data_IF_527273680562
#
_entry.id   IF_527273680562
#
_cell.length_a   1.000
_cell.length_b   1.000
_cell.length_c   1.000
_cell.angle_alpha   90.00
_cell.angle_beta   90.00
_cell.angle_gamma   90.00
#
_symmetry.space_group_name_H-M   'P 1'
#
loop_
_entity.id
_entity.type
_entity.pdbx_description
1 polymer ?
#
# COMPACT_ATOMS: atom_id res chain seq x y z
N UNK A 1 -9.13 17.57 -20.44
CA UNK A 1 -8.53 15.84 -20.83
C UNK A 1 -8.19 15.27 -19.68
N UNK A 2 -8.75 13.77 -19.41
CA UNK A 2 -8.48 13.34 -18.41
C UNK A 2 -7.37 11.98 -18.86
N UNK A 3 -6.27 11.99 -18.57
CA UNK A 3 -5.40 11.63 -18.75
C UNK A 3 -5.17 9.98 -18.27
N UNK A 4 -5.92 9.19 -18.86
CA UNK A 4 -6.20 7.56 -18.50
C UNK A 4 -4.70 6.74 -18.42
N UNK A 5 -3.86 6.77 -17.48
CA UNK A 5 -2.83 5.65 -17.42
C UNK A 5 -3.68 4.64 -18.24
N UNK A 6 -2.64 3.55 -19.15
CA UNK A 6 -2.95 2.14 -18.38
C UNK A 6 -2.26 1.49 -16.85
N UNK A 7 -3.59 1.06 -16.83
CA UNK A 7 -3.11 -0.10 -15.98
C UNK A 7 -2.00 -0.65 -16.42
N UNK A 8 -0.20 -0.68 -16.31
CA UNK A 8 -0.03 -1.28 -16.38
C UNK A 8 0.37 -2.67 -15.19
N UNK A 9 0.29 -3.95 -15.34
CA UNK A 9 0.32 -4.98 -14.53
C UNK A 9 1.03 -4.77 -13.50
N UNK A 10 0.52 -4.48 -12.44
CA UNK A 10 0.85 -4.33 -11.23
C UNK A 10 1.79 -5.94 -10.47
N UNK A 11 3.09 -6.01 -11.24
CA UNK A 11 3.78 -6.91 -9.99
C UNK A 11 4.50 -6.44 -8.64
N UNK A 12 3.78 -6.98 -7.54
CA UNK A 12 3.97 -6.78 -6.41
C UNK A 12 5.50 -7.79 -6.16
N UNK A 13 6.54 -6.79 -5.59
CA UNK A 13 7.33 -7.44 -5.04
C UNK A 13 7.47 -7.48 -3.73
N UNK A 14 7.56 -8.59 -2.83
CA UNK A 14 7.37 -9.27 -1.81
C UNK A 14 8.71 -8.99 -0.65
N UNK A 15 9.20 -7.91 -0.25
CA UNK A 15 10.61 -8.10 0.49
C UNK A 15 10.31 -9.10 1.59
N UNK A 16 10.60 -10.44 1.77
CA UNK A 16 10.29 -11.34 3.12
C UNK A 16 12.46 -10.68 3.47
N UNK A 17 11.82 -9.77 4.38
CA UNK A 17 13.34 -9.72 5.13
C UNK A 17 12.30 -10.22 6.61
N UNK A 18 12.97 -11.01 7.52
CA UNK A 18 13.16 -11.56 8.82
C UNK A 18 13.77 -10.49 9.48
N UNK A 19 12.79 -9.91 9.45
CA UNK A 19 13.65 -8.21 10.89
C UNK A 19 13.55 -9.02 12.36
N UNK A 20 14.59 -9.27 12.53
CA UNK A 20 14.48 -10.00 14.06
C UNK A 20 14.25 -8.31 14.97
N UNK A 21 13.19 -8.30 14.92
CA UNK A 21 13.12 -7.09 15.61
C UNK A 21 13.36 -7.69 17.55
N UNK A 22 14.19 -6.81 17.70
CA UNK A 22 15.10 -7.39 18.97
C UNK A 22 13.77 -6.81 20.13
N UNK A 23 13.44 -7.63 21.31
CA UNK A 23 12.07 -6.94 21.90
C UNK A 23 12.53 -6.06 23.21
N UNK A 24 14.27 -6.03 23.35
CA UNK A 24 14.58 -5.34 24.36
C UNK A 24 15.08 -3.64 24.32
N UNK A 25 14.52 -3.02 23.64
CA UNK A 25 14.70 -1.34 23.67
C UNK A 25 13.64 -0.53 24.62
N UNK A 26 13.77 -1.24 25.79
CA UNK A 26 13.11 -0.21 26.55
C UNK A 26 13.60 1.00 26.89
N UNK A 27 12.83 2.08 26.77
CA UNK A 27 13.48 3.37 26.81
C UNK A 27 13.05 3.60 28.11
N UNK A 28 14.54 3.61 29.05
CA UNK A 28 14.51 3.49 30.63
C UNK A 28 14.25 4.94 30.71
N UNK A 29 13.03 5.66 30.72
CA UNK A 29 12.52 7.45 32.15
C UNK A 29 13.51 6.95 33.00
N UNK A 30 14.46 7.58 33.28
CA UNK A 30 15.03 7.96 34.52
C UNK A 30 13.73 8.88 35.58
N UNK A 31 13.69 7.99 36.58
CA UNK A 31 12.34 8.62 37.18
C UNK A 31 13.51 9.82 38.21
N UNK A 32 13.18 10.74 38.19
CA UNK A 32 13.33 11.51 39.85
C UNK A 32 12.48 11.18 40.63
N UNK A 33 12.27 11.63 42.25
CA UNK A 33 11.66 11.54 42.93
C UNK A 33 12.55 12.04 44.52
N UNK A 34 11.85 12.49 45.28
CA UNK A 34 9.95 12.46 45.87
C UNK A 34 9.89 13.68 46.62
N UNK A 35 8.63 14.08 46.67
CA UNK A 35 7.42 14.76 47.51
C UNK A 35 6.62 13.72 47.80
N UNK A 36 6.33 14.15 49.33
CA UNK A 36 5.17 13.27 49.79
C UNK A 36 3.67 13.96 49.77
N UNK A 37 2.69 13.51 50.10
CA UNK A 37 1.66 13.31 50.68
C UNK A 37 0.42 12.15 50.31
N UNK A 38 0.82 11.45 51.53
CA UNK A 38 -0.68 10.62 51.48
C UNK A 38 -2.00 10.84 51.59
N UNK A 39 -2.77 10.34 50.47
CA UNK A 39 -4.21 10.35 50.38
C UNK A 39 -3.96 8.36 49.82
N UNK A 40 -4.89 7.66 51.04
CA UNK A 40 -4.97 6.49 49.96
C UNK A 40 -5.87 6.24 49.65
N UNK A 41 -6.48 5.96 48.26
CA UNK A 41 -7.28 5.61 47.49
C UNK A 41 -7.08 4.40 46.50
N UNK A 42 -7.52 3.75 46.64
CA UNK A 42 -7.64 2.17 46.26
C UNK A 42 -8.14 2.14 44.66
N UNK A 43 -7.65 2.75 43.84
CA UNK A 43 -7.58 2.44 42.24
C UNK A 43 -7.30 1.25 41.67
N UNK A 44 -8.43 0.53 41.38
CA UNK A 44 -7.76 -0.58 40.31
C UNK A 44 -6.86 -0.75 39.63
N UNK A 45 -5.92 -1.35 39.84
CA UNK A 45 -4.73 -1.31 39.15
C UNK A 45 -5.50 -1.78 37.26
N UNK A 46 -4.98 -0.53 36.91
CA UNK A 46 -5.40 -0.47 35.13
C UNK A 46 -3.96 -1.36 34.82
N UNK A 47 -3.75 -2.61 35.14
CA UNK A 47 -3.34 -3.94 33.69
C UNK A 47 -3.64 -3.44 32.49
N UNK A 48 -2.04 -2.75 32.33
CA UNK A 48 -2.08 -1.65 31.01
C UNK A 48 -2.25 -3.02 30.20
N UNK A 49 -3.32 -3.14 29.54
CA UNK A 49 -3.34 -4.12 28.38
C UNK A 49 -2.02 -3.62 27.34
N UNK A 50 -0.97 -4.18 27.38
CA UNK A 50 -0.16 -3.78 26.39
C UNK A 50 -0.64 -4.80 24.89
N UNK A 51 -1.67 -3.53 24.37
CA UNK A 51 -2.25 -3.93 23.17
C UNK A 51 -1.11 -4.15 21.97
N UNK A 52 -0.85 -5.68 21.99
CA UNK A 52 0.53 -6.39 21.34
C UNK A 52 0.20 -5.93 19.86
N UNK A 53 0.93 -4.62 18.73
CA UNK A 53 0.59 -4.47 17.63
C UNK A 53 1.16 -5.47 16.82
N UNK A 54 0.16 -6.84 16.13
CA UNK A 54 0.69 -8.06 15.44
C UNK A 54 0.89 -7.52 14.09
N UNK A 55 0.23 -7.07 13.20
CA UNK A 55 0.67 -6.77 12.11
C UNK A 55 0.72 -5.26 11.64
N UNK A 56 1.65 -4.84 10.80
CA UNK A 56 1.73 -3.69 9.80
C UNK A 56 1.65 -3.76 8.85
N UNK A 57 1.44 -2.69 8.01
CA UNK A 57 1.89 -2.85 6.41
C UNK A 57 1.86 -1.42 6.24
N UNK A 58 2.97 -1.41 5.76
CA UNK A 58 3.55 -0.01 4.62
C UNK A 58 3.59 -0.34 3.32
N UNK A 59 2.63 0.65 2.64
CA UNK A 59 1.99 0.76 1.29
C UNK A 59 2.73 2.11 0.68
N UNK A 60 4.13 2.09 -0.46
CA UNK A 60 4.50 2.84 -0.51
C UNK A 60 4.01 3.22 -2.14
N UNK A 61 4.07 4.47 -2.66
CA UNK A 61 3.81 4.69 -4.20
C UNK A 61 5.00 5.07 -4.48
N UNK A 62 5.64 4.19 -5.50
CA UNK A 62 7.04 4.32 -6.56
C UNK A 62 6.75 6.33 -7.16
N UNK A 63 7.86 7.01 -6.62
CA UNK A 63 8.21 8.30 -7.03
C UNK A 63 7.99 7.67 -8.48
N UNK A 64 8.39 9.15 -9.60
CA UNK A 64 8.44 9.30 -10.58
C UNK A 64 9.85 8.53 -11.25
N UNK A 65 9.35 7.91 -12.19
CA UNK A 65 10.57 7.09 -12.57
C UNK A 65 11.31 7.36 -14.12
N UNK A 66 11.80 8.85 -14.36
CA UNK A 66 12.08 9.50 -15.56
C UNK A 66 13.03 10.56 -15.31
N UNK A 67 14.21 10.06 -15.92
CA UNK A 67 15.18 11.40 -16.29
C UNK A 67 14.51 11.96 -17.15
N UNK A 68 14.26 13.53 -16.90
CA UNK A 68 13.30 14.13 -18.18
C UNK A 68 14.47 15.37 -18.96
N UNK A 69 15.78 15.02 -18.51
CA UNK A 69 16.68 15.39 -19.35
C UNK A 69 16.93 14.30 -20.43
N UNK A 70 16.63 13.08 -20.51
CA UNK A 70 16.84 12.39 -21.69
C UNK A 70 15.92 12.19 -22.46
N UNK A 71 15.43 12.82 -23.71
CA UNK A 71 14.53 12.67 -24.55
C UNK A 71 14.02 11.36 -24.95
N UNK A 72 15.43 10.32 -24.94
CA UNK A 72 15.77 9.11 -25.61
C UNK A 72 14.68 8.17 -24.46
N UNK A 73 14.42 8.55 -23.30
CA UNK A 73 13.60 7.68 -22.36
C UNK A 73 12.13 7.11 -22.62
N UNK A 74 11.38 8.08 -23.50
CA UNK A 74 10.08 7.36 -24.17
C UNK A 74 10.07 6.05 -25.53
N UNK A 75 11.31 5.76 -26.18
CA UNK A 75 11.70 4.55 -26.84
C UNK A 75 12.01 3.16 -26.64
N UNK A 76 12.82 3.18 -25.02
CA UNK A 76 13.19 2.04 -24.68
C UNK A 76 12.55 1.47 -23.79
N UNK A 77 11.64 0.27 -24.21
CA UNK A 77 10.44 -0.34 -23.42
C UNK A 77 11.08 -1.88 -22.98
N UNK A 78 12.25 -2.07 -22.56
CA UNK A 78 12.81 -3.03 -21.78
C UNK A 78 12.86 -3.53 -20.32
N UNK A 79 11.50 -3.49 -20.05
CA UNK A 79 11.36 -4.37 -18.68
C UNK A 79 11.65 -4.38 -17.43
N UNK A 80 13.00 -3.09 -17.20
CA UNK A 80 13.44 -3.03 -16.02
C UNK A 80 13.21 -1.45 -15.84
N UNK A 81 12.71 -0.98 -14.86
CA UNK A 81 12.61 0.73 -14.51
C UNK A 81 14.24 1.14 -14.33
N UNK A 82 14.65 0.39 -13.91
CA UNK A 82 16.52 1.38 -14.38
C UNK A 82 17.15 1.72 -14.89
N UNK A 83 16.73 0.73 -16.18
CA UNK A 83 17.48 0.65 -17.65
C UNK A 83 16.98 2.15 -18.20
N UNK A 84 16.29 2.79 -17.75
CA UNK A 84 15.63 4.06 -18.41
C UNK A 84 16.51 5.48 -18.01
N UNK A 85 17.26 5.40 -16.41
CA UNK A 85 17.65 6.44 -16.21
C UNK A 85 19.21 6.16 -16.29
N UNK A 86 19.68 5.73 -17.05
CA UNK A 86 21.09 5.76 -16.87
C UNK A 86 21.84 4.97 -18.23
N UNK A 87 22.92 5.50 -18.81
CA UNK A 87 23.18 4.47 -20.18
C UNK A 87 23.58 3.28 -19.31
N UNK A 88 23.00 2.11 -20.29
CA UNK A 88 23.06 0.85 -20.03
C UNK A 88 24.72 -0.01 -19.46
N UNK A 89 25.90 1.01 -20.37
CA UNK A 89 27.25 0.99 -20.05
C UNK A 89 27.26 1.32 -18.27
N UNK A 90 26.79 1.83 -17.60
CA UNK A 90 26.80 2.66 -16.39
C UNK A 90 26.23 2.25 -15.45
N UNK A 91 24.58 1.13 -15.47
CA UNK A 91 24.71 0.02 -14.64
C UNK A 91 24.79 -1.40 -14.63
N UNK A 92 25.18 -1.46 -13.28
CA UNK A 92 25.80 -2.98 -12.88
C UNK A 92 25.22 -3.98 -14.04
N UNK A 93 25.80 -5.16 -14.26
CA UNK A 93 24.61 -6.29 -15.04
C UNK A 93 23.31 -6.19 -14.01
N UNK A 94 22.10 -7.28 -14.86
CA UNK A 94 21.44 -7.18 -14.07
C UNK A 94 21.80 -8.53 -12.59
N UNK A 95 22.76 -9.26 -12.73
CA UNK A 95 23.06 -10.15 -11.99
C UNK A 95 23.39 -9.38 -10.88
N UNK A 96 24.45 -7.85 -10.97
CA UNK A 96 25.00 -7.18 -9.81
C UNK A 96 23.72 -6.58 -9.31
N UNK A 97 22.88 -6.02 -9.85
CA UNK A 97 21.53 -5.29 -9.08
C UNK A 97 20.83 -6.41 -8.61
N UNK A 98 21.09 -7.50 -8.93
CA UNK A 98 20.13 -8.58 -7.91
C UNK A 98 20.80 -8.81 -7.05
N UNK A 99 21.85 -8.90 -6.88
CA UNK A 99 22.74 -9.15 -5.96
C UNK A 99 22.86 -8.24 -4.42
N UNK A 100 21.96 -6.75 -4.84
CA UNK A 100 21.69 -5.89 -4.11
C UNK A 100 20.09 -5.60 -3.45
N UNK A 101 19.14 -6.45 -4.92
CA UNK A 101 17.99 -6.40 -4.52
C UNK A 101 17.63 -7.56 -3.45
N UNK A 102 17.05 -6.86 -2.71
CA UNK A 102 16.62 -8.25 -1.29
C UNK A 102 15.85 -9.55 -2.08
N UNK A 103 16.37 -10.65 -2.22
CA UNK A 103 16.21 -12.16 -2.32
C UNK A 103 14.95 -11.96 -2.97
N UNK A 104 15.10 -11.94 -4.18
CA UNK A 104 13.63 -11.54 -5.02
C UNK A 104 13.83 -13.25 -4.94
N UNK A 105 12.37 -13.62 -4.59
CA UNK A 105 11.70 -14.65 -4.89
C UNK A 105 11.27 -15.72 -6.14
N UNK A 106 11.95 -16.82 -6.98
CA UNK A 106 11.50 -16.82 -8.38
C UNK A 106 10.46 -17.70 -8.44
N UNK A 107 10.08 -17.86 -7.29
CA UNK A 107 9.29 -19.07 -6.94
C UNK A 107 7.84 -18.50 -6.63
N UNK A 108 7.91 -17.12 -6.57
CA UNK A 108 6.95 -16.25 -5.55
C UNK A 108 5.77 -16.53 -6.89
N UNK A 109 4.40 -17.38 -6.37
CA UNK A 109 3.24 -17.23 -6.18
C UNK A 109 2.54 -16.00 -6.47
N UNK A 110 2.10 -14.65 -7.29
CA UNK A 110 1.28 -13.97 -6.93
C UNK A 110 0.04 -14.47 -6.11
N UNK A 111 -0.25 -13.31 -5.25
CA UNK A 111 -1.44 -13.57 -4.15
C UNK A 111 -2.91 -13.16 -5.04
N UNK A 112 -2.38 -12.22 -6.50
CA UNK A 112 -3.84 -12.56 -7.33
C UNK A 112 -3.28 -12.52 -8.46
N UNK A 113 -4.16 -13.46 -9.34
CA UNK A 113 -3.90 -13.45 -10.89
C UNK A 113 -5.02 -12.38 -11.21
N UNK A 114 -3.99 -11.13 -12.12
CA UNK A 114 -5.55 -10.05 -12.73
C UNK A 114 -5.92 -10.63 -13.44
N UNK A 115 -7.16 -11.29 -13.97
CA UNK A 115 -7.31 -11.37 -15.32
C UNK A 115 -8.70 -10.15 -15.92
N UNK A 116 -8.49 -9.97 -17.32
CA UNK A 116 -9.15 -9.17 -18.12
C UNK A 116 -11.06 -8.82 -17.87
N UNK A 117 -11.62 -8.27 -17.68
CA UNK A 117 -13.33 -8.17 -17.37
C UNK A 117 -13.60 -8.73 -19.35
N UNK A 118 -14.54 -9.83 -19.28
CA UNK A 118 -15.14 -10.15 -20.64
C UNK A 118 -15.79 -8.75 -21.07
N UNK A 119 -15.73 -8.25 -22.52
CA UNK A 119 -16.14 -7.14 -23.12
C UNK A 119 -15.64 -5.44 -22.63
N UNK A 120 -14.66 -5.88 -21.65
CA UNK A 120 -13.77 -4.70 -21.46
C UNK A 120 -12.31 -4.03 -22.07
N UNK A 121 -12.48 -3.66 -23.00
CA UNK A 121 -10.88 -3.48 -23.43
C UNK A 121 -10.17 -1.68 -23.06
N UNK A 122 -9.21 -1.54 -23.16
CA UNK A 122 -8.70 -0.21 -22.59
C UNK A 122 -8.99 0.31 -24.09
N UNK A 123 -9.75 1.84 -24.15
CA UNK A 123 -9.91 2.74 -25.16
C UNK A 123 -8.85 3.38 -25.86
N UNK A 124 -7.92 3.23 -25.32
CA UNK A 124 -6.29 3.67 -25.83
C UNK A 124 -5.94 2.39 -27.01
N UNK A 125 -5.50 1.57 -26.30
CA UNK A 125 -5.08 0.59 -26.72
C UNK A 125 -5.46 -0.94 -27.70
N UNK A 126 -6.86 -0.98 -27.45
CA UNK A 126 -8.00 -1.57 -27.82
C UNK A 126 -8.00 -3.17 -27.24
N UNK A 127 -6.97 -3.15 -25.97
CA UNK A 127 -6.48 -5.06 -25.49
C UNK A 127 -7.19 -4.96 -24.33
N UNK A 128 -7.46 -5.74 -24.13
CA UNK A 128 -8.56 -6.60 -23.27
C UNK A 128 -7.77 -6.07 -21.77
N UNK A 129 -8.64 -5.36 -20.93
CA UNK A 129 -8.61 -4.92 -19.45
C UNK A 129 -9.47 -4.84 -18.45
N UNK A 130 -9.21 -5.00 -17.29
CA UNK A 130 -10.08 -4.86 -16.47
C UNK A 130 -11.28 -3.86 -16.48
N UNK A 131 -12.07 -4.06 -15.81
CA UNK A 131 -12.72 -3.18 -15.64
C UNK A 131 -12.71 -1.84 -14.74
N UNK A 132 -13.29 -0.67 -14.76
CA UNK A 132 -13.32 0.01 -13.79
C UNK A 132 -14.39 0.74 -13.74
N UNK A 133 -14.97 1.26 -12.31
CA UNK A 133 -14.25 1.03 -11.22
C UNK A 133 -14.64 -0.30 -10.72
N UNK A 134 -15.12 -0.88 -10.86
CA UNK A 134 -16.24 -2.51 -10.52
C UNK A 134 -15.06 -3.64 -9.80
N UNK A 135 -14.43 -4.06 -11.13
CA UNK A 135 -13.63 -5.27 -11.18
C UNK A 135 -11.66 -4.93 -10.26
N UNK A 136 -11.94 -3.41 -10.69
CA UNK A 136 -10.49 -3.10 -9.74
C UNK A 136 -11.03 -2.88 -8.31
N UNK A 137 -11.78 -2.21 -7.55
CA UNK A 137 -12.51 -1.97 -6.15
C UNK A 137 -12.63 -3.84 -5.89
N UNK A 138 -13.26 -4.36 -6.31
CA UNK A 138 -13.25 -5.95 -5.76
C UNK A 138 -11.90 -6.57 -5.49
N UNK A 139 -11.23 -6.27 -6.73
CA UNK A 139 -9.92 -6.98 -6.51
C UNK A 139 -8.87 -6.34 -5.30
N UNK A 140 -9.22 -5.40 -4.93
CA UNK A 140 -8.54 -4.41 -4.08
C UNK A 140 -9.21 -5.60 -2.38
N UNK A 141 -10.00 -5.02 -2.61
CA UNK A 141 -11.01 -6.21 -1.19
C UNK A 141 -10.16 -7.56 -1.23
N UNK A 142 -10.25 -8.08 -2.32
CA UNK A 142 -9.49 -9.70 -2.62
C UNK A 142 -8.07 -9.37 -1.88
N UNK A 143 -7.42 -8.11 -2.75
CA UNK A 143 -5.86 -8.44 -2.18
C UNK A 143 -5.96 -8.36 -0.38
N UNK A 144 -6.58 -7.24 -0.14
CA UNK A 144 -6.89 -6.88 1.14
C UNK A 144 -7.22 -8.27 2.47
N UNK A 145 -8.20 -8.98 1.81
CA UNK A 145 -8.19 -10.37 2.68
C UNK A 145 -6.71 -11.35 2.47
N UNK A 146 -6.36 -11.28 1.44
CA UNK A 146 -5.06 -12.45 1.17
C UNK A 146 -3.93 -11.93 1.69
N UNK A 147 -3.82 -9.93 2.08
CA UNK A 147 -2.63 -9.91 2.95
C UNK A 147 -2.74 -10.20 4.17
N UNK A 148 -3.93 -9.89 4.35
CA UNK A 148 -4.35 -10.35 6.18
C UNK A 148 -4.37 -11.64 6.34
N UNK A 149 -4.89 -12.48 5.53
CA UNK A 149 -4.52 -13.97 6.03
C UNK A 149 -3.13 -14.91 5.75
N UNK A 150 -2.42 -14.42 4.62
CA UNK A 150 -0.74 -14.64 4.57
C UNK A 150 -0.12 -13.59 5.20
N UNK A 151 -0.32 -12.44 5.80
CA UNK A 151 0.75 -11.94 6.73
C UNK A 151 0.40 -11.53 8.02
N UNK A 152 -0.78 -12.39 8.61
CA UNK A 152 -0.86 -12.08 9.66
C UNK A 152 0.51 -12.22 11.08
N UNK A 153 0.68 -11.39 11.81
CA UNK A 153 1.70 -11.24 12.22
C UNK A 153 2.81 -11.01 12.00
N UNK A 154 3.00 -10.17 10.98
CA UNK A 154 3.96 -9.92 10.19
C UNK A 154 4.08 -8.19 9.51
N UNK A 155 5.48 -7.39 9.45
CA UNK A 155 4.93 -6.32 8.53
C UNK A 155 5.14 -6.86 7.10
N UNK A 156 4.22 -5.93 6.41
CA UNK A 156 5.00 -6.26 4.93
C UNK A 156 5.10 -4.99 4.41
N UNK A 157 5.71 -4.71 3.25
CA UNK A 157 6.38 -3.34 2.88
C UNK A 157 5.68 -3.43 1.09
N UNK A 158 4.83 -3.02 0.64
CA UNK A 158 4.16 -2.86 -0.87
C UNK A 158 4.76 -1.90 -1.68
N UNK A 159 5.38 -1.90 -2.20
CA UNK A 159 5.47 -0.92 -3.56
C UNK A 159 4.38 -0.37 -4.58
N UNK A 160 3.64 0.35 -5.04
CA UNK A 160 2.28 0.43 -6.39
C UNK A 160 2.42 1.96 -6.55
N UNK A 161 1.33 1.95 -7.13
CA UNK A 161 0.80 3.22 -7.83
C UNK A 161 -0.22 4.24 -6.98
N UNK A 162 -0.86 5.32 -7.13
CA UNK A 162 -1.61 5.91 -6.97
C UNK A 162 -2.66 5.47 -6.16
N UNK A 163 -3.65 4.63 -7.28
CA UNK A 163 -4.88 4.05 -7.64
C UNK A 163 -4.88 3.26 -6.40
N UNK A 164 -3.74 2.77 -5.72
CA UNK A 164 -3.78 1.66 -4.93
C UNK A 164 -4.33 2.62 -3.27
N UNK A 165 -4.49 3.74 -2.79
CA UNK A 165 -6.19 4.25 -2.59
C UNK A 165 -7.01 3.64 -1.81
N UNK A 166 -7.21 3.10 -3.13
CA UNK A 166 -8.21 1.84 -2.86
C UNK A 166 -8.00 0.45 -1.77
N UNK A 167 -6.56 0.06 -2.09
CA UNK A 167 -6.25 -0.89 -1.08
C UNK A 167 -6.07 -0.18 0.84
N UNK A 168 -5.56 0.93 0.83
CA UNK A 168 -5.82 1.92 2.13
C UNK A 168 -7.51 1.07 2.66
N UNK A 169 -8.26 1.86 1.72
CA UNK A 169 -9.53 1.89 2.01
C UNK A 169 -10.40 0.46 2.13
N UNK A 170 -9.70 -0.48 1.17
CA UNK A 170 -10.25 -1.72 1.35
C UNK A 170 -9.48 -2.38 3.12
N UNK A 171 -8.22 -2.01 3.39
CA UNK A 171 -8.19 -2.61 4.77
C UNK A 171 -8.31 -1.79 6.07
N UNK A 172 -8.70 -0.57 5.89
CA UNK A 172 -9.01 0.26 6.89
C UNK A 172 -10.71 0.85 6.74
N UNK A 173 -11.25 0.17 5.57
CA UNK A 173 -13.04 0.54 5.63
C UNK A 173 -13.44 2.01 5.75
N UNK A 174 -12.64 2.86 5.22
CA UNK A 174 -12.91 4.12 4.79
C UNK A 174 -13.16 4.27 3.55
N UNK A 175 -13.55 5.57 3.03
CA UNK A 175 -14.25 6.64 2.23
C UNK A 175 -12.71 6.44 1.19
N UNK A 176 -12.71 6.75 -0.12
CA UNK A 176 -11.33 6.65 -0.85
C UNK A 176 -11.75 8.13 -1.03
N UNK A 177 -12.69 9.02 -1.11
CA UNK A 177 -12.71 10.74 -1.23
C UNK A 177 -11.43 11.36 -1.15
N UNK A 178 -11.09 11.13 0.31
CA UNK A 178 -10.07 12.20 0.97
C UNK A 178 -8.78 11.55 0.90
N UNK A 179 -8.46 10.30 0.03
CA UNK A 179 -7.57 9.77 0.37
C UNK A 179 -6.04 10.01 -0.88
N UNK A 180 -5.19 10.65 -1.10
CA UNK A 180 -4.40 10.65 -2.09
C UNK A 180 -3.48 10.33 -1.95
N UNK A 181 -2.12 9.81 -2.39
CA UNK A 181 -1.21 9.20 -2.20
C UNK A 181 -0.23 10.12 -2.68
N UNK A 182 0.68 10.68 -2.52
CA UNK A 182 1.77 11.09 -2.84
C UNK A 182 2.59 10.65 -3.58
N UNK A 183 3.68 10.82 -4.71
CA UNK A 183 5.02 10.22 -4.79
C UNK A 183 6.04 10.08 -4.12
N UNK A 184 6.24 8.91 -3.55
CA UNK A 184 7.14 8.09 -2.53
C UNK A 184 6.40 8.69 -1.26
N UNK A 185 4.90 9.00 -1.52
CA UNK A 185 4.18 8.84 -0.56
C UNK A 185 4.18 7.43 0.88
N UNK A 186 3.92 7.56 1.99
CA UNK A 186 4.15 6.67 2.92
C UNK A 186 2.89 6.13 3.20
N UNK A 187 2.19 5.33 3.36
CA UNK A 187 0.67 4.72 3.95
C UNK A 187 1.03 3.86 4.79
N UNK A 188 1.07 3.75 6.76
CA UNK A 188 1.40 3.24 7.41
C UNK A 188 -0.15 2.35 8.00
N UNK A 189 -0.37 1.25 7.49
CA UNK A 189 -1.40 0.94 9.00
C UNK A 189 -1.01 -0.75 9.33
N UNK A 190 -1.75 -0.52 11.13
CA UNK A 190 -1.77 -1.39 12.16
C UNK A 190 -2.71 -1.92 12.41
N UNK A 191 -2.51 -3.30 12.73
CA UNK A 191 -3.49 -4.35 13.15
C UNK A 191 -3.10 -4.41 14.76
N UNK A 192 -3.82 -4.30 15.66
CA UNK A 192 -3.74 -4.74 17.25
C UNK A 192 -4.55 -5.80 17.08
N UNK A 193 -4.12 -7.35 17.97
CA UNK A 193 -4.57 -8.42 17.60
C UNK A 193 -5.02 -9.09 16.29
N UNK A 194 -6.94 -9.25 16.91
CA UNK A 194 -7.75 -9.74 15.58
C UNK A 194 -8.76 -8.17 15.19
N UNK A 195 -8.35 -7.45 15.95
CA UNK A 195 -9.17 -6.07 15.37
C UNK A 195 -8.98 -5.42 14.22
N UNK A 196 -9.88 -4.59 14.03
CA UNK A 196 -9.66 -3.64 12.45
C UNK A 196 -8.70 -2.93 11.86
N UNK A 197 -7.61 -2.87 11.16
CA UNK A 197 -6.68 -1.81 10.95
C UNK A 197 -7.03 -0.32 10.72
N UNK A 198 -6.36 0.04 11.54
CA UNK A 198 -5.91 1.48 12.05
C UNK A 198 -5.21 1.97 10.92
N UNK A 199 -5.62 3.44 10.20
CA UNK A 199 -4.66 4.09 9.65
C UNK A 199 -3.76 4.67 10.47
N UNK A 200 -2.41 4.58 10.79
CA UNK A 200 -1.68 5.36 11.67
C UNK A 200 -0.85 6.47 10.94
N UNK A 201 -0.38 6.34 9.78
CA UNK A 201 -0.07 7.24 9.00
C UNK A 201 -0.68 7.88 7.03
N UNK A 202 -1.26 8.48 7.03
CA UNK A 202 -1.34 9.25 5.92
C UNK A 202 0.18 9.14 4.85
N UNK A 203 -0.37 8.59 3.12
CA UNK A 203 0.17 8.77 2.41
C UNK A 203 0.07 10.02 1.47
N UNK A 204 -0.44 10.77 1.72
CA UNK A 204 -1.03 11.90 1.05
C UNK A 204 0.42 12.85 1.06
N UNK A 205 1.35 12.87 1.63
CA UNK A 205 1.87 14.37 1.97
C UNK A 205 3.61 13.18 1.98
N UNK A 206 5.06 13.62 1.61
CA UNK A 206 5.78 13.21 1.37
C UNK A 206 7.04 14.16 2.08
N UNK A 207 6.78 15.01 2.42
CA UNK A 207 7.73 16.36 2.85
C UNK A 207 8.28 15.83 3.92
N UNK A 208 7.86 15.02 4.97
CA UNK A 208 9.07 14.96 5.96
C UNK A 208 10.12 13.80 5.96
N UNK A 209 10.16 12.77 4.30
CA UNK A 209 10.98 12.39 4.07
C UNK A 209 11.74 12.49 2.33
N UNK A 210 11.00 13.23 1.66
CA UNK A 210 11.19 13.81 0.23
C UNK A 210 11.89 15.03 0.04
N UNK A 211 13.02 15.49 -0.09
CA UNK A 211 13.62 16.60 0.09
C UNK A 211 13.10 17.70 -0.57
N UNK A 212 12.87 16.76 -2.52
CA UNK A 212 12.28 17.70 -3.40
C UNK A 212 11.57 16.42 -4.54
N UNK A 213 10.62 17.78 -4.98
CA UNK A 213 9.65 16.78 -6.02
C UNK A 213 9.74 17.34 -7.29
N UNK A 214 9.49 16.01 -8.11
CA UNK A 214 8.87 16.26 -9.49
C UNK A 214 7.63 17.76 -9.71
N UNK A 215 8.05 18.71 -10.43
CA UNK A 215 7.19 19.76 -10.76
C UNK A 215 5.77 19.06 -11.25
N UNK A 216 5.89 17.77 -11.85
CA UNK A 216 4.76 17.24 -13.01
C UNK A 216 4.01 15.92 -12.15
N UNK A 217 4.28 15.63 -10.65
CA UNK A 217 4.22 14.81 -10.16
C UNK A 217 3.79 14.92 -9.07
N UNK A 218 2.18 14.86 -8.81
CA UNK A 218 1.63 15.31 -7.55
C UNK A 218 0.93 14.50 -7.15
N UNK A 219 0.32 14.07 -5.38
CA UNK A 219 -0.54 13.85 -5.31
C UNK A 219 -1.43 13.34 -6.02
N UNK A 220 -2.17 12.22 -5.63
CA UNK A 220 -3.27 11.69 -6.43
C UNK A 220 -3.88 10.83 -5.77
N UNK A 221 -5.70 11.09 -6.20
CA UNK A 221 -6.18 9.79 -5.60
C UNK A 221 -7.62 9.70 -6.43
N UNK A 222 -8.70 9.20 -5.79
CA UNK A 222 -9.90 8.99 -7.02
C UNK A 222 -10.37 10.26 -6.07
N UNK A 223 -11.52 10.64 -7.72
CA UNK A 223 -12.65 11.68 -7.51
C UNK A 223 -13.78 10.92 -8.13
N UNK A 224 -15.35 11.77 -7.70
CA UNK A 224 -16.46 10.89 -8.60
C UNK A 224 -17.03 11.25 -9.92
N UNK A 225 -16.00 12.12 -10.44
CA UNK A 225 -15.82 11.84 -11.90
C UNK A 225 -15.02 10.02 -12.13
N UNK A 226 -14.35 9.73 -11.49
CA UNK A 226 -13.49 7.79 -11.64
C UNK A 226 -14.73 7.19 -11.67
N UNK A 227 -16.13 7.81 -10.65
CA UNK A 227 -16.77 6.50 -10.26
C UNK A 227 -18.18 6.96 -11.06
N UNK A 228 -18.38 6.85 -11.94
CA UNK A 228 -19.92 7.37 -12.70
C UNK A 228 -20.58 6.10 -13.51
N UNK A 229 -19.87 4.72 -13.50
CA UNK A 229 -20.56 3.73 -14.14
C UNK A 229 -21.60 3.08 -13.68
N UNK A 230 -22.87 2.43 -14.02
CA UNK A 230 -23.34 1.21 -13.56
C UNK A 230 -23.46 0.44 -13.06
N UNK A 231 -22.43 0.09 -12.56
CA UNK A 231 -21.37 -1.16 -11.87
C UNK A 231 -22.02 -1.16 -10.45
N UNK A 232 -22.60 -0.14 -9.98
CA UNK A 232 -23.04 0.63 -8.63
C UNK A 232 -21.61 0.18 -7.55
N UNK A 233 -20.78 1.11 -7.95
CA UNK A 233 -19.66 0.92 -7.36
C UNK A 233 -19.37 2.34 -6.86
N UNK A 234 -18.98 3.35 -5.73
CA UNK A 234 -18.38 4.95 -5.42
C UNK A 234 -17.74 4.65 -5.06
N UNK A 235 -17.35 5.81 -4.30
CA UNK A 235 -15.70 6.28 -3.53
C UNK A 235 -16.19 5.87 -1.93
N UNK A 236 -17.41 5.46 -1.91
CA UNK A 236 -17.85 4.56 -0.04
C UNK A 236 -17.73 2.94 -0.28
N UNK A 237 -17.82 2.29 -1.87
CA UNK A 237 -18.01 1.05 -1.03
C UNK A 237 -17.29 -0.05 -0.55
N UNK A 238 -16.16 0.70 -0.06
CA UNK A 238 -15.66 -0.16 1.69
C UNK A 238 -16.19 0.18 3.05
N UNK A 239 -16.51 1.19 2.81
CA UNK A 239 -17.50 1.63 4.28
C UNK A 239 -18.83 0.89 4.21
N UNK A 240 -19.48 0.51 2.92
CA UNK A 240 -20.50 0.55 3.18
C UNK A 240 -20.70 -1.59 3.03
N UNK A 241 -19.28 -2.41 2.60
CA UNK A 241 -19.09 -3.64 2.93
C UNK A 241 -18.96 -3.80 4.10
N UNK A 242 -17.85 -2.86 5.03
CA UNK A 242 -17.91 -3.56 6.26
C UNK A 242 -18.84 -2.93 7.49
N UNK A 243 -20.10 -2.00 7.19
CA UNK A 243 -21.40 -2.11 7.55
C UNK A 243 -21.93 -3.00 7.48
N UNK A 244 -22.07 -3.75 5.71
CA UNK A 244 -23.11 -4.84 5.99
C UNK A 244 -22.53 -6.01 6.41
N UNK A 245 -21.39 -6.01 7.10
CA UNK A 245 -20.64 -7.66 7.88
C UNK A 245 -19.76 -8.00 6.28
N UNK A 246 -20.12 -7.79 5.41
CA UNK A 246 -19.06 -8.46 4.24
C UNK A 246 -17.69 -8.52 4.14
N UNK A 247 -17.16 -8.08 5.20
CA UNK A 247 -15.08 -7.95 4.74
C UNK A 247 -15.34 -9.21 5.85
N UNK A 248 -16.27 -9.44 6.70
CA UNK A 248 -15.36 -10.55 7.91
C UNK A 248 -15.44 -11.85 7.62
N UNK A 249 -16.07 -12.54 6.55
CA UNK A 249 -16.39 -13.54 6.88
C UNK A 249 -15.43 -14.57 5.38
N UNK A 250 -14.49 -14.30 4.67
CA UNK A 250 -14.43 -14.80 3.80
C UNK A 250 -13.55 -15.97 4.05
N UNK A 251 -13.13 -16.55 5.36
CA UNK A 251 -12.46 -18.00 5.69
C UNK A 251 -13.19 -18.68 5.98
N UNK A 252 -14.28 -18.96 5.65
CA UNK A 252 -15.28 -19.73 6.17
C UNK A 252 -15.52 -21.09 4.78
N UNK A 253 -15.16 -20.75 3.83
CA UNK A 253 -15.66 -21.43 2.90
C UNK A 253 -14.06 -22.40 1.36
N UNK A 254 -13.04 -22.29 2.45
CA UNK A 254 -12.16 -23.24 2.10
C UNK A 254 -11.25 -24.50 2.72
#
# INVERSE_FOLDING_TARGET
MGMIIPLATTRFAILKRRLVVNPSARTTRQSMAPNNRASSSSSPDLVGSDDVVISRIYLIRHGDRFDYADPSWAIRADGLSESHATDRRHLPSADERFAYFPRVDPTYDPLLVVRPTPGHACRRTGLPCESFAGEYCRRMARLATALESTYRGRTVVLFSHAASVALVAALTGRSMRDMKFAPCGIYQMERVDDGPWTLVRGGGCNSGHVRENSPTTCPWGFSEKDFGGDDGIDLDYFVDRRRAGEIQDVNNNN
#
